data_IF_696612007804
#
_entry.id   IF_696612007804
#
_cell.length_a   1.000
_cell.length_b   1.000
_cell.length_c   1.000
_cell.angle_alpha   90.00
_cell.angle_beta   90.00
_cell.angle_gamma   90.00
#
_symmetry.space_group_name_H-M   'P 1'
#
loop_
_entity.id
_entity.type
_entity.pdbx_description
1 polymer ?
#
# COMPACT_ATOMS: atom_id res chain seq x y z
N UNK A 1 -23.77 -38.61 -2.59
CA UNK A 1 -22.18 -39.70 -3.08
C UNK A 1 -22.83 -39.03 -4.62
N UNK A 2 -21.62 -37.79 -5.17
CA UNK A 2 -21.84 -37.50 -6.57
C UNK A 2 -20.58 -38.72 -7.54
N UNK A 3 -20.84 -39.04 -8.35
CA UNK A 3 -20.19 -40.10 -9.23
C UNK A 3 -18.92 -39.53 -9.80
N UNK A 4 -18.05 -39.68 -9.42
CA UNK A 4 -16.70 -39.50 -10.52
C UNK A 4 -16.90 -39.31 -11.92
N UNK A 5 -16.85 -37.66 -12.13
CA UNK A 5 -17.56 -37.57 -13.87
C UNK A 5 -19.23 -36.74 -14.25
N UNK A 6 -19.45 -36.15 -13.00
CA UNK A 6 -20.44 -35.32 -13.11
C UNK A 6 -20.39 -34.15 -13.11
N UNK A 7 -18.85 -33.75 -12.36
CA UNK A 7 -18.89 -31.88 -12.21
C UNK A 7 -17.46 -31.81 -13.20
N UNK A 8 -17.51 -30.42 -13.84
CA UNK A 8 -16.61 -29.71 -14.36
C UNK A 8 -15.36 -29.67 -13.99
N UNK A 9 -15.23 -30.20 -12.50
CA UNK A 9 -13.62 -30.09 -11.95
C UNK A 9 -13.15 -31.49 -12.25
N UNK A 10 -13.76 -32.35 -12.66
CA UNK A 10 -13.13 -33.65 -13.03
C UNK A 10 -12.84 -33.90 -14.37
N UNK A 11 -13.65 -33.43 -15.03
CA UNK A 11 -13.14 -32.76 -16.86
C UNK A 11 -12.06 -31.85 -16.70
N UNK A 12 -11.74 -30.61 -16.06
CA UNK A 12 -10.69 -29.75 -16.63
C UNK A 12 -9.32 -30.32 -17.56
N UNK A 13 -8.92 -31.42 -16.61
CA UNK A 13 -7.48 -31.46 -17.85
C UNK A 13 -7.79 -32.19 -18.94
N UNK A 14 -9.53 -32.57 -19.19
CA UNK A 14 -9.75 -32.86 -20.80
C UNK A 14 -9.98 -31.74 -21.60
N UNK A 15 -10.36 -30.42 -20.73
CA UNK A 15 -10.69 -29.08 -21.24
C UNK A 15 -9.73 -28.30 -21.28
N UNK A 16 -8.38 -28.35 -20.51
CA UNK A 16 -7.37 -27.43 -20.99
C UNK A 16 -6.87 -28.22 -22.18
N UNK A 17 -6.23 -27.03 -22.85
CA UNK A 17 -6.02 -27.38 -24.06
C UNK A 17 -4.62 -28.33 -24.36
N UNK A 18 -4.21 -29.09 -24.55
CA UNK A 18 -3.29 -29.79 -24.65
C UNK A 18 -1.74 -29.46 -24.62
N UNK A 19 -0.65 -29.64 -24.14
CA UNK A 19 0.26 -29.50 -23.98
C UNK A 19 1.44 -29.18 -25.55
N UNK A 20 1.12 -27.90 -26.11
CA UNK A 20 1.50 -27.72 -27.44
C UNK A 20 2.51 -26.76 -27.17
N UNK A 21 2.90 -26.55 -28.16
CA UNK A 21 4.06 -25.42 -28.83
C UNK A 21 3.59 -24.39 -29.23
N UNK A 22 2.94 -23.70 -28.71
CA UNK A 22 1.64 -23.05 -29.47
C UNK A 22 2.10 -21.42 -28.93
N UNK A 23 1.89 -20.67 -29.36
CA UNK A 23 2.46 -18.91 -28.86
C UNK A 23 2.44 -18.99 -27.13
N UNK A 24 0.90 -18.90 -27.17
CA UNK A 24 0.16 -19.32 -25.69
C UNK A 24 -0.54 -20.47 -25.46
N UNK A 25 -0.49 -21.18 -24.56
CA UNK A 25 -0.50 -22.37 -24.09
C UNK A 25 -0.96 -22.19 -22.41
N UNK A 26 -1.52 -23.41 -21.42
CA UNK A 26 -1.71 -23.71 -20.36
C UNK A 26 -0.29 -24.19 -19.78
N UNK A 27 0.30 -23.46 -18.50
CA UNK A 27 1.46 -23.47 -18.05
C UNK A 27 0.97 -24.78 -17.02
N UNK A 28 1.32 -25.82 -17.61
CA UNK A 28 1.12 -27.69 -17.05
C UNK A 28 1.80 -27.47 -15.51
N UNK A 29 3.48 -27.12 -15.80
CA UNK A 29 4.25 -27.31 -14.42
C UNK A 29 3.38 -26.04 -13.29
N UNK A 30 2.83 -24.98 -13.77
CA UNK A 30 2.11 -24.51 -12.47
C UNK A 30 1.09 -24.51 -11.80
N UNK A 31 0.34 -25.72 -12.35
CA UNK A 31 -1.02 -26.26 -11.82
C UNK A 31 -0.97 -26.86 -10.23
N UNK A 32 -1.86 -25.72 -10.28
CA UNK A 32 -2.29 -26.63 -8.54
C UNK A 32 -4.00 -26.58 -8.44
N UNK A 33 -4.38 -27.78 -8.63
CA UNK A 33 -6.03 -28.05 -8.43
C UNK A 33 -6.90 -27.69 -7.35
N UNK A 34 -7.67 -26.84 -7.64
CA UNK A 34 -8.29 -26.20 -6.59
C UNK A 34 -8.09 -24.80 -5.75
N UNK A 35 -6.74 -24.55 -6.36
CA UNK A 35 -6.07 -23.44 -5.82
C UNK A 35 -5.92 -21.99 -7.07
N UNK A 36 -4.97 -22.90 -8.21
CA UNK A 36 -5.02 -21.55 -9.43
C UNK A 36 -5.41 -22.21 -10.56
N UNK A 37 -5.67 -23.99 -10.53
CA UNK A 37 -6.56 -24.67 -11.58
C UNK A 37 -8.01 -24.89 -10.94
N UNK A 38 -8.80 -24.47 -11.31
CA UNK A 38 -10.17 -25.25 -11.22
C UNK A 38 -11.30 -24.75 -12.39
N UNK A 39 -12.31 -25.13 -12.04
CA UNK A 39 -13.52 -25.58 -13.19
C UNK A 39 -15.35 -25.63 -12.20
N UNK A 40 -15.31 -24.35 -11.98
CA UNK A 40 -16.44 -24.78 -10.68
C UNK A 40 -17.70 -24.40 -10.94
N UNK A 41 -18.83 -24.59 -10.53
CA UNK A 41 -20.37 -23.84 -10.83
C UNK A 41 -20.14 -23.06 -9.83
N UNK A 42 -20.47 -21.98 -9.93
CA UNK A 42 -21.20 -20.43 -8.82
C UNK A 42 -22.44 -20.93 -8.37
N UNK A 43 -22.32 -20.54 -7.13
CA UNK A 43 -23.17 -20.47 -5.60
C UNK A 43 -24.67 -20.44 -5.99
N UNK A 44 -24.61 -19.63 -6.77
CA UNK A 44 -26.20 -19.19 -7.48
C UNK A 44 -26.62 -20.50 -8.66
N UNK A 45 -25.53 -21.08 -8.99
CA UNK A 45 -25.72 -21.85 -10.04
C UNK A 45 -25.62 -21.58 -11.42
N UNK A 46 -25.64 -20.14 -11.78
CA UNK A 46 -26.03 -19.00 -13.28
C UNK A 46 -24.34 -19.11 -13.98
N UNK A 47 -23.58 -19.89 -13.65
CA UNK A 47 -21.89 -19.45 -13.50
C UNK A 47 -21.06 -20.56 -13.84
N UNK A 48 -20.10 -20.52 -14.90
CA UNK A 48 -19.09 -21.55 -14.44
C UNK A 48 -17.40 -20.81 -14.30
N UNK A 49 -17.62 -20.88 -12.50
CA UNK A 49 -16.38 -19.85 -12.31
C UNK A 49 -14.78 -20.60 -13.07
N UNK A 50 -13.96 -20.11 -13.76
CA UNK A 50 -12.61 -20.55 -13.79
C UNK A 50 -11.58 -20.02 -13.03
N UNK A 51 -10.04 -20.85 -13.07
CA UNK A 51 -9.12 -19.79 -12.99
C UNK A 51 -8.17 -21.08 -13.95
N UNK A 52 -7.46 -20.19 -14.34
CA UNK A 52 -6.01 -21.50 -15.12
C UNK A 52 -4.70 -21.00 -15.22
N UNK A 53 -3.74 -21.23 -15.25
CA UNK A 53 -2.45 -21.14 -15.47
C UNK A 53 -1.88 -20.84 -17.11
N UNK A 54 -1.63 -19.85 -17.34
CA UNK A 54 -1.24 -19.47 -18.97
C UNK A 54 -0.01 -19.43 -19.15
N UNK A 55 0.95 -19.67 -19.76
CA UNK A 55 2.45 -19.08 -20.56
C UNK A 55 2.42 -18.72 -21.78
N UNK A 56 2.56 -17.68 -22.13
CA UNK A 56 2.66 -16.76 -23.14
C UNK A 56 4.42 -16.78 -23.92
N UNK A 57 4.83 -16.90 -24.74
CA UNK A 57 5.91 -16.73 -25.14
C UNK A 57 6.10 -15.82 -26.44
N UNK A 58 5.52 -14.75 -25.66
CA UNK A 58 5.75 -13.48 -26.23
C UNK A 58 6.98 -12.57 -26.11
N UNK A 59 7.74 -11.84 -27.10
CA UNK A 59 9.00 -11.70 -26.94
C UNK A 59 8.79 -10.54 -25.78
N UNK A 60 9.38 -10.70 -24.76
CA UNK A 60 9.24 -9.80 -23.71
C UNK A 60 10.70 -9.06 -23.26
N UNK A 61 10.71 -8.33 -22.14
CA UNK A 61 12.60 -8.09 -22.04
C UNK A 61 12.44 -9.31 -21.05
N UNK A 62 13.60 -9.55 -21.06
CA UNK A 62 13.92 -10.87 -20.54
C UNK A 62 14.26 -10.82 -18.95
N UNK A 63 14.06 -12.05 -18.45
CA UNK A 63 13.88 -12.35 -16.82
C UNK A 63 15.00 -11.55 -15.86
N UNK A 64 14.73 -11.16 -15.17
CA UNK A 64 15.62 -10.07 -14.63
C UNK A 64 15.09 -9.23 -13.25
N UNK A 65 15.68 -8.23 -12.47
CA UNK A 65 14.90 -7.51 -11.85
C UNK A 65 14.25 -6.69 -12.27
N UNK A 66 13.13 -6.15 -11.84
CA UNK A 66 11.93 -5.48 -12.35
C UNK A 66 11.11 -6.04 -13.33
N UNK A 67 10.95 -7.63 -12.89
CA UNK A 67 10.02 -8.10 -14.49
C UNK A 67 8.31 -8.06 -13.65
N UNK A 68 8.59 -7.46 -12.75
CA UNK A 68 7.26 -7.48 -12.03
C UNK A 68 6.36 -6.13 -12.59
N UNK A 69 7.12 -5.03 -12.99
CA UNK A 69 6.49 -4.31 -13.18
C UNK A 69 6.31 -4.26 -15.26
N UNK A 70 7.34 -5.13 -15.75
CA UNK A 70 6.99 -5.23 -17.01
C UNK A 70 5.53 -5.97 -17.20
N UNK A 71 5.07 -7.26 -16.35
CA UNK A 71 4.21 -7.90 -15.84
C UNK A 71 3.24 -7.38 -15.40
N UNK A 72 3.36 -6.39 -14.78
CA UNK A 72 2.28 -5.30 -14.42
C UNK A 72 1.44 -4.48 -15.55
N UNK A 73 2.74 -3.79 -16.42
CA UNK A 73 1.75 -3.14 -17.29
C UNK A 73 1.18 -3.93 -18.49
N UNK A 74 1.49 -5.43 -18.75
CA UNK A 74 1.13 -6.54 -19.35
C UNK A 74 -0.19 -6.68 -19.18
N UNK A 75 -0.37 -6.97 -17.52
CA UNK A 75 -1.96 -7.21 -16.87
C UNK A 75 -2.77 -5.92 -17.41
N UNK A 76 -2.58 -4.71 -16.96
CA UNK A 76 -3.48 -3.42 -17.33
C UNK A 76 -3.65 -3.38 -18.59
N UNK A 77 -2.72 -4.16 -19.48
CA UNK A 77 -3.41 -4.12 -21.50
C UNK A 77 -4.07 -4.90 -21.21
N UNK A 78 -4.29 -6.24 -20.60
CA UNK A 78 -5.15 -7.35 -20.97
C UNK A 78 -6.39 -6.55 -20.21
N UNK A 79 -6.64 -6.16 -19.11
CA UNK A 79 -8.07 -5.45 -18.23
C UNK A 79 -8.29 -4.32 -19.67
N UNK A 80 -7.40 -3.45 -20.03
CA UNK A 80 -8.01 -2.22 -20.48
C UNK A 80 -8.74 -2.97 -22.16
N UNK A 81 -8.21 -4.00 -22.32
CA UNK A 81 -8.91 -4.87 -23.75
C UNK A 81 -9.69 -5.35 -23.93
N UNK A 82 -10.17 -5.77 -22.33
CA UNK A 82 -11.78 -7.24 -22.16
C UNK A 82 -13.12 -6.42 -22.52
N UNK A 83 -12.82 -4.70 -22.82
CA UNK A 83 -14.08 -4.61 -23.27
C UNK A 83 -14.29 -4.43 -24.82
N UNK A 84 -13.25 -4.28 -25.50
CA UNK A 84 -12.94 -4.26 -26.84
C UNK A 84 -12.45 -5.30 -27.66
N UNK A 85 -12.03 -6.53 -27.18
CA UNK A 85 -11.71 -7.78 -27.21
C UNK A 85 -12.51 -8.85 -26.89
N UNK A 86 -13.76 -9.65 -27.57
CA UNK A 86 -14.44 -10.36 -27.50
C UNK A 86 -14.51 -11.76 -26.54
N UNK A 87 -12.99 -12.32 -27.16
CA UNK A 87 -12.44 -13.71 -26.48
C UNK A 87 -11.87 -13.40 -24.64
N UNK A 88 -11.52 -12.00 -24.47
CA UNK A 88 -11.14 -12.09 -23.02
C UNK A 88 -12.13 -11.23 -22.35
N UNK A 89 -13.78 -11.24 -22.46
CA UNK A 89 -15.36 -11.41 -22.01
C UNK A 89 -14.99 -11.97 -21.09
N UNK A 90 -14.61 -13.55 -20.84
CA UNK A 90 -15.06 -14.65 -19.71
C UNK A 90 -14.16 -13.63 -18.38
N UNK A 91 -12.79 -13.01 -18.74
CA UNK A 91 -12.23 -12.39 -17.32
C UNK A 91 -13.22 -11.41 -16.81
N UNK A 92 -14.31 -10.59 -17.37
CA UNK A 92 -15.14 -9.74 -17.24
C UNK A 92 -16.36 -10.43 -16.76
N UNK A 93 -16.48 -11.63 -16.59
CA UNK A 93 -17.39 -12.43 -16.60
C UNK A 93 -19.07 -12.28 -17.52
N UNK A 94 -18.44 -11.91 -19.12
CA UNK A 94 -19.52 -11.27 -20.23
C UNK A 94 -20.07 -12.58 -20.33
N UNK A 95 -21.58 -12.19 -20.81
CA UNK A 95 -22.55 -13.12 -20.77
C UNK A 95 -23.37 -14.09 -19.38
N UNK A 96 -22.65 -13.66 -18.17
CA UNK A 96 -23.13 -14.25 -17.04
C UNK A 96 -23.95 -13.51 -16.42
N UNK A 97 -24.86 -13.93 -15.75
CA UNK A 97 -26.15 -13.17 -14.62
C UNK A 97 -25.21 -12.18 -14.10
N UNK A 98 -24.46 -12.69 -13.60
CA UNK A 98 -24.08 -11.90 -12.45
C UNK A 98 -22.39 -11.38 -12.95
N UNK A 99 -22.20 -10.30 -13.76
CA UNK A 99 -20.90 -10.32 -14.53
C UNK A 99 -19.79 -9.53 -12.86
N UNK A 100 -21.39 -8.79 -11.98
CA UNK A 100 -20.19 -8.47 -11.30
C UNK A 100 -19.35 -8.83 -10.14
N UNK A 101 -19.44 -9.98 -10.32
CA UNK A 101 -18.57 -11.05 -9.65
C UNK A 101 -16.78 -11.27 -10.20
N UNK A 102 -16.68 -10.62 -11.32
CA UNK A 102 -15.10 -10.65 -11.79
C UNK A 102 -14.87 -9.44 -12.05
N UNK A 103 -15.47 -8.35 -11.25
CA UNK A 103 -15.16 -6.70 -11.46
C UNK A 103 -13.83 -6.83 -11.04
N UNK A 104 -12.97 -7.57 -9.69
CA UNK A 104 -12.03 -7.31 -9.24
C UNK A 104 -10.84 -7.90 -10.57
N UNK A 105 -11.57 -8.54 -11.39
CA UNK A 105 -10.31 -9.30 -12.34
C UNK A 105 -9.97 -8.32 -13.15
N UNK A 106 -10.79 -6.88 -13.68
CA UNK A 106 -10.53 -6.09 -14.58
C UNK A 106 -10.33 -4.51 -13.70
N UNK A 107 -10.50 -4.68 -12.12
CA UNK A 107 -10.55 -3.38 -11.59
C UNK A 107 -9.02 -3.10 -11.77
N UNK A 108 -8.48 -1.93 -12.19
CA UNK A 108 -7.09 -1.09 -12.68
C UNK A 108 -6.41 -1.33 -11.32
N UNK A 109 -5.03 -1.50 -11.70
CA UNK A 109 -4.23 -1.85 -9.87
C UNK A 109 -3.30 -1.09 -10.20
N UNK A 110 -2.56 -0.37 -9.51
CA UNK A 110 -1.34 0.54 -9.76
C UNK A 110 -0.21 -0.35 -8.71
N UNK A 111 -0.55 -1.33 -8.45
CA UNK A 111 0.46 -1.55 -6.97
C UNK A 111 0.92 -2.93 -7.54
N UNK A 112 2.39 -2.42 -7.87
CA UNK A 112 2.99 -3.58 -8.55
C UNK A 112 3.29 -4.43 -7.51
N UNK A 113 4.30 -4.20 -6.58
CA UNK A 113 4.64 -4.93 -5.15
C UNK A 113 4.26 -4.77 -4.11
N UNK A 114 4.10 -5.83 -2.90
CA UNK A 114 4.66 -5.45 -1.94
C UNK A 114 5.01 -6.97 -1.19
N UNK A 115 5.18 -6.48 0.19
CA UNK A 115 5.48 -7.86 1.12
C UNK A 115 3.96 -8.03 2.43
N UNK A 116 3.62 -7.45 1.87
CA UNK A 116 2.06 -7.41 2.81
C UNK A 116 0.98 -8.00 1.74
N UNK A 117 0.36 -8.89 2.67
CA UNK A 117 -0.86 -9.67 1.91
C UNK A 117 -1.67 -8.94 1.46
N UNK A 118 -1.56 -7.17 1.12
CA UNK A 118 -2.45 -6.63 0.92
C UNK A 118 -2.91 -6.36 -0.80
N UNK A 119 -4.05 -6.16 -1.47
CA UNK A 119 -4.51 -6.23 -2.74
C UNK A 119 -4.21 -8.12 -3.41
N UNK A 120 -4.20 -9.09 -3.03
CA UNK A 120 -4.21 -10.54 -3.08
C UNK A 120 -5.52 -10.89 -3.93
N UNK A 121 -6.29 -10.45 -3.55
CA UNK A 121 -8.08 -10.53 -4.70
C UNK A 121 -7.68 -9.88 -5.63
N UNK A 122 -7.01 -8.81 -6.24
CA UNK A 122 -7.16 -8.09 -7.32
C UNK A 122 -6.00 -9.02 -8.05
N UNK A 123 -5.83 -8.99 -9.89
CA UNK A 123 -5.45 -9.27 -10.74
C UNK A 123 -3.80 -8.46 -10.76
N UNK A 124 -2.96 -8.64 -10.48
CA UNK A 124 -1.75 -7.74 -10.43
C UNK A 124 -0.55 -8.96 -10.19
N UNK A 125 0.83 -8.67 -10.26
CA UNK A 125 2.34 -8.92 -10.76
C UNK A 125 2.16 -10.08 -9.39
N UNK A 126 2.50 -10.68 -9.25
CA UNK A 126 3.00 -12.23 -8.13
C UNK A 126 3.75 -13.05 -8.58
N UNK A 127 3.48 -14.38 -7.52
CA UNK A 127 3.77 -15.29 -7.81
C UNK A 127 3.58 -15.87 -8.81
N UNK A 128 2.26 -15.99 -9.39
CA UNK A 128 1.42 -16.98 -10.11
C UNK A 128 1.26 -15.84 -11.44
N UNK A 129 1.95 -14.28 -11.39
CA UNK A 129 1.68 -13.64 -12.56
C UNK A 129 3.03 -13.07 -12.53
N UNK A 130 3.98 -13.83 -13.42
CA UNK A 130 5.42 -13.47 -13.24
C UNK A 130 5.96 -13.39 -15.17
N UNK A 131 7.34 -13.09 -15.15
CA UNK A 131 8.00 -13.46 -16.39
C UNK A 131 9.54 -14.13 -15.71
N UNK A 132 9.80 -15.30 -17.03
CA UNK A 132 10.50 -16.01 -16.74
C UNK A 132 11.57 -16.48 -18.21
N UNK A 133 12.06 -17.24 -17.92
CA UNK A 133 13.21 -17.53 -19.16
C UNK A 133 12.12 -18.32 -20.13
N UNK A 134 11.12 -18.95 -19.54
CA UNK A 134 10.19 -19.34 -20.73
C UNK A 134 8.97 -18.75 -21.25
N UNK A 135 8.83 -17.44 -20.35
CA UNK A 135 7.92 -16.06 -21.07
C UNK A 135 7.33 -15.48 -19.71
N UNK A 136 5.46 -14.93 -20.48
CA UNK A 136 5.16 -14.67 -19.68
C UNK A 136 4.12 -15.55 -19.09
N UNK A 137 4.03 -15.42 -17.58
CA UNK A 137 3.04 -16.53 -16.89
C UNK A 137 1.85 -15.53 -16.23
N UNK A 138 0.62 -16.32 -16.48
CA UNK A 138 -0.17 -15.37 -15.77
C UNK A 138 -1.66 -16.23 -15.18
N UNK A 139 -2.25 -16.02 -14.15
CA UNK A 139 -3.23 -16.87 -13.56
C UNK A 139 -4.45 -16.25 -14.28
N UNK A 140 -4.79 -16.76 -15.14
CA UNK A 140 -6.52 -15.88 -15.45
C UNK A 140 -7.41 -16.72 -14.90
N UNK A 141 -8.71 -15.76 -14.51
CA UNK A 141 -9.55 -15.44 -13.65
C UNK A 141 -10.80 -14.86 -14.49
N UNK A 142 -11.78 -16.22 -14.24
CA UNK A 142 -13.01 -15.63 -14.75
C UNK A 142 -14.14 -16.15 -14.43
N UNK A 143 -15.16 -15.83 -15.40
CA UNK A 143 -16.76 -17.07 -15.55
C UNK A 143 -17.25 -17.06 -16.89
N UNK A 144 -17.71 -18.01 -17.23
CA UNK A 144 -18.39 -18.08 -18.24
C UNK A 144 -20.14 -18.50 -18.02
N UNK A 145 -20.97 -18.02 -18.78
CA UNK A 145 -22.14 -18.89 -18.56
C UNK A 145 -22.36 -20.22 -18.31
N UNK A 146 -23.20 -20.88 -17.14
CA UNK A 146 -22.98 -21.98 -17.07
C UNK A 146 -23.98 -23.02 -18.05
N UNK A 147 -23.33 -23.93 -18.89
CA UNK A 147 -23.23 -24.82 -19.86
C UNK A 147 -24.20 -25.72 -19.61
N UNK A 148 -25.02 -26.27 -18.26
CA UNK A 148 -25.33 -27.47 -17.94
C UNK A 148 -24.06 -28.32 -17.44
N UNK A 149 -24.84 -29.31 -16.84
CA UNK A 149 -23.56 -30.90 -16.42
C UNK A 149 -22.46 -31.02 -18.04
N UNK A 150 -21.78 -31.39 -17.88
CA UNK A 150 -20.79 -31.65 -18.73
C UNK A 150 -20.94 -32.80 -19.48
N UNK A 151 -20.96 -32.38 -20.79
CA UNK A 151 -21.04 -33.76 -22.11
C UNK A 151 -19.87 -33.85 -23.27
N UNK A 152 -19.78 -34.30 -23.85
CA UNK A 152 -18.87 -34.61 -25.04
C UNK A 152 -18.41 -32.91 -25.38
N UNK A 153 -19.60 -32.88 -26.10
CA UNK A 153 -19.89 -31.36 -27.33
C UNK A 153 -19.26 -30.29 -26.09
N UNK A 154 -19.86 -29.85 -24.94
CA UNK A 154 -19.69 -28.89 -23.93
C UNK A 154 -18.43 -29.01 -23.98
N UNK A 155 -18.09 -29.80 -23.45
CA UNK A 155 -16.55 -30.07 -23.16
C UNK A 155 -15.53 -29.35 -24.48
N UNK A 156 -16.12 -29.66 -25.54
CA UNK A 156 -14.88 -29.42 -26.48
C UNK A 156 -15.61 -27.71 -26.92
N UNK A 157 -16.89 -27.21 -26.34
CA UNK A 157 -17.08 -25.94 -26.64
C UNK A 157 -15.92 -25.01 -25.47
N UNK A 158 -16.16 -25.50 -24.35
CA UNK A 158 -15.01 -25.06 -23.43
C UNK A 158 -13.36 -25.05 -23.76
N UNK A 159 -13.35 -25.70 -24.54
CA UNK A 159 -11.50 -25.91 -24.84
C UNK A 159 -11.54 -25.34 -25.93
N UNK A 160 -12.29 -24.73 -27.05
CA UNK A 160 -12.37 -24.09 -28.34
C UNK A 160 -12.03 -22.39 -27.23
N UNK A 161 -13.01 -22.34 -26.29
CA UNK A 161 -13.36 -21.12 -25.45
C UNK A 161 -12.02 -20.59 -24.92
N UNK A 162 -11.60 -21.81 -24.47
CA UNK A 162 -10.16 -21.33 -23.43
C UNK A 162 -9.11 -21.02 -24.93
N UNK A 163 -8.98 -21.83 -25.96
CA UNK A 163 -7.70 -21.80 -26.93
C UNK A 163 -8.34 -20.25 -27.32
N UNK A 164 -9.41 -19.77 -27.68
CA UNK A 164 -9.69 -18.48 -28.04
C UNK A 164 -8.95 -17.24 -27.00
N UNK A 165 -9.36 -17.69 -25.93
CA UNK A 165 -8.91 -16.54 -24.69
C UNK A 165 -7.32 -16.76 -24.22
N UNK A 166 -6.66 -18.00 -24.88
CA UNK A 166 -5.58 -17.90 -24.91
C UNK A 166 -4.56 -16.86 -25.79
N UNK A 167 -5.37 -17.26 -27.31
CA UNK A 167 -4.97 -16.03 -28.48
C UNK A 167 -5.06 -15.05 -28.22
N UNK A 168 -6.20 -14.55 -27.65
CA UNK A 168 -6.33 -13.06 -27.43
C UNK A 168 -5.36 -12.28 -26.03
N UNK A 169 -5.12 -13.30 -25.16
CA UNK A 169 -3.86 -12.74 -24.46
C UNK A 169 -2.69 -12.34 -25.11
N UNK A 170 -2.32 -13.55 -25.84
CA UNK A 170 -0.68 -13.61 -26.56
C UNK A 170 -1.06 -11.69 -27.81
N UNK A 171 -2.38 -11.55 -28.64
CA UNK A 171 -2.43 -10.73 -29.76
C UNK A 171 -2.57 -9.48 -28.89
N UNK A 172 -2.36 -9.38 -27.46
CA UNK A 172 -2.61 -8.20 -26.55
C UNK A 172 -1.75 -8.19 -25.55
N UNK A 173 -0.56 -9.36 -25.32
CA UNK A 173 0.87 -8.93 -24.75
C UNK A 173 1.50 -8.55 -25.95
N UNK A 174 1.90 -9.54 -26.98
CA UNK A 174 2.29 -8.55 -28.23
C UNK A 174 2.45 -7.26 -28.77
N UNK A 175 1.25 -6.98 -28.61
CA UNK A 175 0.89 -4.83 -29.20
C UNK A 175 1.20 -4.32 -28.09
N UNK A 176 1.58 -4.64 -26.67
CA UNK A 176 1.99 -3.81 -25.76
C UNK A 176 3.92 -3.03 -26.39
N UNK A 177 4.03 -1.84 -26.38
CA UNK A 177 4.75 -1.76 -26.91
C UNK A 177 6.20 -1.71 -26.28
N UNK A 178 7.09 -2.51 -26.66
CA UNK A 178 8.53 -2.58 -25.94
C UNK A 178 9.19 -0.79 -25.28
N UNK A 179 8.84 0.20 -25.36
CA UNK A 179 9.47 0.94 -24.36
C UNK A 179 8.28 1.40 -23.41
N UNK A 180 7.22 0.60 -23.38
CA UNK A 180 6.24 0.75 -22.10
C UNK A 180 7.15 -0.71 -20.90
N UNK A 181 6.87 -1.53 -21.94
CA UNK A 181 7.58 -2.81 -20.49
C UNK A 181 8.80 -2.32 -20.38
N UNK A 182 10.23 -1.59 -21.33
CA UNK A 182 11.67 -1.41 -20.67
C UNK A 182 10.87 -0.40 -19.41
N UNK A 183 10.35 1.16 -19.99
CA UNK A 183 10.45 2.00 -18.90
C UNK A 183 9.21 1.58 -17.43
N UNK A 184 9.00 0.36 -17.49
CA UNK A 184 7.97 -0.43 -16.35
C UNK A 184 8.85 -1.37 -15.74
N UNK A 185 9.70 -1.86 -15.91
CA UNK A 185 11.00 -2.30 -15.64
C UNK A 185 11.83 -1.79 -15.29
N UNK A 186 12.47 -0.50 -15.74
CA UNK A 186 13.62 0.76 -14.88
C UNK A 186 13.20 0.91 -13.95
N UNK A 187 11.51 1.28 -13.98
CA UNK A 187 10.55 2.04 -12.93
C UNK A 187 10.35 0.95 -11.68
N UNK A 188 10.61 -0.26 -11.82
CA UNK A 188 10.59 -1.09 -10.74
C UNK A 188 11.92 -1.61 -9.89
N UNK A 189 12.69 -1.37 -11.01
CA UNK A 189 14.08 -1.02 -10.38
C UNK A 189 14.17 0.13 -9.90
N UNK A 190 14.26 1.28 -10.35
CA UNK A 190 14.69 2.32 -9.67
C UNK A 190 13.93 2.17 -8.20
N UNK A 191 12.89 2.02 -7.89
CA UNK A 191 11.90 1.53 -6.43
C UNK A 191 12.67 0.94 -5.58
N UNK A 192 12.60 -0.22 -6.17
CA UNK A 192 13.54 -1.03 -5.45
C UNK A 192 15.07 -1.08 -5.14
N UNK A 193 15.78 -0.31 -6.04
CA UNK A 193 17.73 0.28 -5.51
C UNK A 193 17.18 1.23 -4.44
N UNK A 194 16.43 2.03 -4.74
CA UNK A 194 16.46 3.66 -3.81
C UNK A 194 15.55 2.83 -2.33
N UNK A 195 14.94 2.15 -2.49
CA UNK A 195 14.84 1.22 -1.25
C UNK A 195 15.76 0.95 -0.28
N UNK A 196 16.56 0.21 -0.95
CA UNK A 196 17.29 -0.38 -0.33
C UNK A 196 18.81 0.61 -0.12
N UNK A 197 18.72 1.59 -0.67
CA UNK A 197 19.82 2.44 -0.84
C UNK A 197 19.42 3.56 0.99
N UNK A 198 18.25 3.65 0.95
CA UNK A 198 17.79 4.67 1.97
C UNK A 198 18.57 4.89 3.59
N UNK A 199 19.17 3.53 4.02
CA UNK A 199 19.49 3.54 5.12
C UNK A 199 20.87 3.90 5.18
N UNK A 200 21.24 3.27 3.79
CA UNK A 200 23.18 3.58 3.87
C UNK A 200 23.59 5.19 3.12
N UNK A 201 22.29 6.27 3.45
CA UNK A 201 22.39 7.43 3.15
C UNK A 201 21.60 7.82 4.28
N UNK A 202 21.36 7.74 5.61
CA UNK A 202 20.86 7.86 7.31
C UNK A 202 19.44 8.69 6.56
N UNK A 203 18.28 7.47 5.68
CA UNK A 203 17.51 8.19 5.26
C UNK A 203 16.28 6.94 5.69
N UNK A 204 15.31 7.18 5.89
CA UNK A 204 14.17 6.26 6.20
C UNK A 204 13.24 6.12 5.17
N UNK A 205 12.94 7.48 4.60
CA UNK A 205 12.11 7.66 3.30
C UNK A 205 12.44 8.50 2.47
N UNK A 206 12.28 8.50 1.09
CA UNK A 206 11.90 9.75 0.01
C UNK A 206 10.50 10.30 -0.22
N UNK A 207 10.18 11.44 -0.71
CA UNK A 207 9.24 12.29 -1.21
C UNK A 207 9.94 12.51 -2.60
N UNK A 208 10.07 11.74 -4.03
CA UNK A 208 10.35 12.89 -4.83
C UNK A 208 9.32 13.85 -5.26
N UNK A 209 10.00 15.04 -5.48
CA UNK A 209 9.29 16.19 -6.44
C UNK A 209 8.56 15.95 -7.48
N UNK A 210 7.37 16.17 -7.39
CA UNK A 210 6.16 15.77 -8.69
C UNK A 210 5.36 14.47 -7.95
N UNK A 211 5.51 14.09 -6.86
CA UNK A 211 4.45 13.21 -5.82
C UNK A 211 3.32 13.92 -6.06
N UNK A 212 2.44 12.32 -6.57
CA UNK A 212 1.39 12.91 -6.16
C UNK A 212 0.21 11.92 -5.19
N UNK A 213 0.04 12.46 -3.67
CA UNK A 213 -0.52 11.45 -2.39
C UNK A 213 -2.23 11.44 -2.63
N UNK A 214 -2.69 12.35 -3.46
CA UNK A 214 -3.95 12.13 -3.04
C UNK A 214 -4.64 11.02 -4.26
N UNK A 215 -5.61 10.14 -3.33
CA UNK A 215 -5.97 9.10 -3.89
C UNK A 215 -8.06 8.93 -3.80
N UNK A 216 -7.83 8.31 -5.16
CA UNK A 216 -9.50 7.97 -5.00
C UNK A 216 -9.79 6.47 -4.85
N UNK A 217 -10.40 5.86 -3.62
CA UNK A 217 -10.94 4.61 -3.79
C UNK A 217 -12.23 4.22 -4.47
N UNK A 218 -12.16 2.94 -4.61
CA UNK A 218 -13.44 2.19 -5.05
C UNK A 218 -13.33 0.95 -4.05
N UNK A 219 -14.64 0.08 -4.35
CA UNK A 219 -15.08 -0.88 -3.05
C UNK A 219 -13.85 -2.06 -3.36
N UNK A 220 -13.15 -2.29 -4.58
CA UNK A 220 -12.21 -3.13 -4.50
C UNK A 220 -11.12 -2.74 -3.91
N UNK A 221 -10.54 -1.18 -3.96
CA UNK A 221 -8.93 -0.32 -3.40
C UNK A 221 -9.63 0.24 -2.61
N UNK A 222 -10.02 -0.01 -1.54
CA UNK A 222 -11.09 0.52 -0.27
C UNK A 222 -9.40 0.90 0.84
N UNK A 223 -8.30 0.25 0.32
CA UNK A 223 -7.10 0.71 1.39
C UNK A 223 -6.20 1.89 0.66
N UNK A 224 -5.66 2.75 1.51
CA UNK A 224 -5.15 3.77 0.71
C UNK A 224 -3.84 3.41 0.09
N UNK A 225 -3.28 2.54 0.48
CA UNK A 225 -1.70 1.68 -0.15
C UNK A 225 -2.36 1.14 -1.38
N UNK A 226 -3.60 0.70 -1.61
CA UNK A 226 -3.84 0.32 -3.39
C UNK A 226 -4.93 0.87 -3.55
N UNK A 227 -5.65 1.96 -3.47
CA UNK A 227 -6.20 2.97 -3.67
C UNK A 227 -5.70 3.49 -5.12
N UNK A 228 -6.04 3.74 -5.79
CA UNK A 228 -5.38 4.65 -7.49
C UNK A 228 -5.51 6.25 -7.02
N UNK A 229 -4.78 7.06 -8.17
CA UNK A 229 -4.35 7.86 -8.15
C UNK A 229 -6.08 8.95 -8.43
N UNK A 230 -5.82 9.75 -7.67
CA UNK A 230 -7.18 11.16 -7.74
C UNK A 230 -7.50 11.31 -9.21
N UNK A 231 -8.90 11.75 -9.51
CA UNK A 231 -8.89 12.36 -10.51
C UNK A 231 -9.05 13.84 -10.45
N UNK A 232 -9.21 14.83 -11.30
CA UNK A 232 -8.95 16.23 -11.89
C UNK A 232 -8.07 16.94 -10.80
N UNK A 233 -8.30 17.51 -10.14
CA UNK A 233 -7.02 18.55 -9.76
C UNK A 233 -6.09 17.57 -8.26
N UNK A 234 -4.96 17.67 -8.88
CA UNK A 234 -4.06 16.67 -7.75
C UNK A 234 -2.47 17.89 -7.89
N UNK A 235 -2.60 18.45 -6.75
CA UNK A 235 -1.47 19.72 -6.59
C UNK A 235 0.10 18.25 -6.20
N UNK A 236 0.52 18.54 -7.10
CA UNK A 236 1.96 17.52 -6.82
C UNK A 236 3.04 18.35 -5.55
N UNK A 237 3.61 17.29 -5.02
CA UNK A 237 4.40 17.70 -3.98
C UNK A 237 5.42 18.31 -4.85
N UNK A 238 5.98 19.21 -3.68
CA UNK A 238 7.77 19.84 -3.68
C UNK A 238 8.22 19.63 -2.65
N UNK A 239 9.61 19.35 -2.55
CA UNK A 239 10.02 19.66 -1.44
C UNK A 239 10.82 21.26 -1.39
N UNK A 240 10.27 22.17 -0.27
CA UNK A 240 10.89 23.41 0.14
C UNK A 240 12.25 23.48 0.20
N UNK A 241 12.98 24.40 -0.38
CA UNK A 241 14.42 24.58 -0.38
C UNK A 241 15.25 24.43 1.08
N UNK A 242 14.19 25.09 2.05
CA UNK A 242 14.31 25.44 3.58
C UNK A 242 14.44 24.24 4.50
N UNK A 243 13.97 23.06 3.52
CA UNK A 243 14.05 21.24 4.30
C UNK A 243 15.35 20.58 3.49
N UNK A 244 16.44 21.20 2.85
CA UNK A 244 17.43 20.14 2.64
C UNK A 244 17.01 19.54 1.90
N UNK A 245 16.58 19.68 0.61
CA UNK A 245 15.83 18.51 -0.77
C UNK A 245 17.39 17.79 -1.10
N UNK A 246 17.14 16.50 -1.27
CA UNK A 246 18.32 15.51 -1.85
C UNK A 246 17.94 15.26 -3.01
N UNK A 247 19.50 15.62 -3.96
CA UNK A 247 19.25 14.35 -5.19
C UNK A 247 19.62 12.60 -4.88
N UNK A 248 18.86 12.23 -5.87
CA UNK A 248 19.17 10.64 -6.26
C UNK A 248 19.25 10.62 -7.44
N UNK A 249 19.89 9.71 -7.88
CA UNK A 249 20.49 8.75 -9.00
C UNK A 249 19.36 7.69 -9.05
N UNK A 250 18.72 7.58 -9.89
CA UNK A 250 18.06 6.21 -10.61
C UNK A 250 18.63 5.18 -10.84
N UNK A 251 18.84 3.97 -10.23
CA UNK A 251 19.23 2.95 -10.89
C UNK A 251 19.13 2.62 -12.15
N UNK A 252 18.04 2.10 -12.36
CA UNK A 252 17.04 1.43 -13.36
C UNK A 252 17.09 2.50 -14.65
N UNK A 253 16.38 3.58 -14.31
CA UNK A 253 16.57 5.16 -15.63
C UNK A 253 17.54 6.13 -15.50
N UNK A 254 18.27 6.06 -14.70
CA UNK A 254 19.57 6.54 -15.45
C UNK A 254 19.39 7.97 -14.73
N UNK A 255 17.73 8.58 -14.20
CA UNK A 255 17.33 9.72 -14.07
C UNK A 255 18.16 10.40 -12.69
N UNK A 256 18.23 11.24 -12.53
CA UNK A 256 18.58 12.38 -11.06
C UNK A 256 17.55 12.83 -10.45
N UNK A 257 16.97 12.77 -9.40
CA UNK A 257 15.78 13.56 -9.03
C UNK A 257 15.80 13.74 -7.88
N UNK A 258 15.16 15.30 -7.72
CA UNK A 258 15.30 16.02 -6.21
C UNK A 258 14.10 16.06 -5.35
N UNK A 259 14.00 15.38 -4.20
CA UNK A 259 12.97 15.67 -3.29
C UNK A 259 13.32 15.59 -1.89
N UNK A 260 12.15 15.70 -0.90
CA UNK A 260 12.33 14.68 0.55
C UNK A 260 13.02 13.80 0.93
N UNK A 261 14.06 14.18 1.85
CA UNK A 261 14.62 13.04 2.36
C UNK A 261 14.31 13.10 3.86
N UNK A 262 13.85 11.84 4.90
CA UNK A 262 13.59 12.14 6.25
C UNK A 262 14.62 10.97 6.56
N UNK A 263 15.01 11.75 7.55
CA UNK A 263 16.50 11.58 8.28
C UNK A 263 16.60 10.06 9.39
N UNK A 264 17.22 9.57 8.80
CA UNK A 264 16.92 8.30 10.60
C UNK A 264 17.36 9.17 11.97
N UNK A 265 16.43 8.57 12.74
CA UNK A 265 16.44 9.22 14.35
C UNK A 265 15.75 10.91 14.36
N UNK A 266 15.43 11.36 13.50
CA UNK A 266 14.41 12.58 13.11
C UNK A 266 13.15 12.70 13.89
N UNK A 267 12.47 13.80 14.47
CA UNK A 267 11.09 14.48 14.91
C UNK A 267 10.83 15.10 13.52
N UNK A 268 9.86 14.39 12.69
CA UNK A 268 9.82 15.41 11.63
C UNK A 268 8.15 15.48 11.96
N UNK A 269 8.05 17.17 11.81
CA UNK A 269 6.52 17.25 11.66
C UNK A 269 5.69 17.49 10.31
N UNK A 270 4.67 17.27 10.21
CA UNK A 270 3.54 17.62 9.11
C UNK A 270 2.65 18.58 9.29
N UNK A 271 2.86 19.99 9.52
CA UNK A 271 1.95 20.51 9.90
C UNK A 271 1.37 21.17 8.84
N UNK A 272 -0.43 21.88 9.68
CA UNK A 272 -1.10 22.33 8.86
C UNK A 272 -2.38 22.18 9.65
N UNK A 273 -3.26 23.54 8.44
CA UNK A 273 -4.71 23.04 8.58
C UNK A 273 -5.62 22.20 8.64
N UNK A 274 -6.98 21.92 9.32
CA UNK A 274 -7.86 20.93 8.85
C UNK A 274 -7.52 20.66 7.35
N UNK A 275 -8.14 19.52 6.34
CA UNK A 275 -8.06 19.26 5.80
C UNK A 275 -6.76 19.53 4.45
N UNK A 276 -5.62 19.96 4.68
CA UNK A 276 -4.93 20.65 4.33
C UNK A 276 -3.81 19.51 3.45
N UNK A 277 -4.33 17.88 3.95
CA UNK A 277 -3.38 17.06 3.07
C UNK A 277 -2.13 16.23 3.63
N UNK A 278 -2.31 16.57 5.40
CA UNK A 278 -1.28 16.21 6.49
C UNK A 278 -1.63 14.51 6.04
N UNK A 279 -2.64 13.56 6.61
CA UNK A 279 -2.79 12.30 6.25
C UNK A 279 -2.85 12.13 5.65
N UNK A 280 -2.84 12.63 4.23
CA UNK A 280 -2.90 12.29 2.63
C UNK A 280 -1.45 11.63 2.65
N UNK A 281 -0.21 12.81 2.91
CA UNK A 281 0.82 12.27 2.85
C UNK A 281 1.52 11.15 3.60
N UNK A 282 1.46 11.30 4.77
CA UNK A 282 1.18 10.45 5.66
C UNK A 282 1.03 8.81 5.36
N UNK A 283 -0.08 8.58 4.98
CA UNK A 283 -0.56 7.48 3.93
C UNK A 283 0.10 7.22 2.79
N UNK A 284 0.22 7.98 1.85
CA UNK A 284 1.33 8.14 1.07
C UNK A 284 2.84 7.33 1.52
N UNK A 285 3.93 8.22 2.43
CA UNK A 285 4.80 7.58 2.95
C UNK A 285 4.72 6.12 3.53
N UNK A 286 3.31 6.01 4.34
CA UNK A 286 3.15 4.39 4.35
C UNK A 286 3.49 3.40 3.23
N UNK A 287 3.13 3.65 2.04
CA UNK A 287 2.63 3.18 1.10
C UNK A 287 3.86 2.91 0.13
N UNK A 288 4.69 3.98 0.34
CA UNK A 288 5.98 3.97 -0.31
C UNK A 288 6.95 2.59 0.42
N UNK A 289 6.62 1.67 1.48
CA UNK A 289 6.81 0.34 0.77
C UNK A 289 6.82 -0.38 0.22
N UNK A 290 5.37 -0.53 -0.48
CA UNK A 290 5.21 -0.99 -2.00
C UNK A 290 5.36 0.21 -2.67
N UNK A 291 5.87 -0.83 -4.27
CA UNK A 291 6.18 -0.66 -5.30
C UNK A 291 5.41 -0.53 -6.22
N UNK A 292 4.92 0.99 -7.22
CA UNK A 292 3.62 1.59 -7.63
C UNK A 292 4.02 1.60 -9.11
N UNK A 293 2.85 1.31 -9.62
CA UNK A 293 3.31 1.23 -11.53
C UNK A 293 2.88 2.62 -11.99
N UNK A 294 3.62 2.76 -13.14
CA UNK A 294 3.30 4.39 -14.16
C UNK A 294 1.94 4.95 -13.98
N UNK A 295 2.07 5.88 -13.73
CA UNK A 295 0.80 6.47 -13.65
C UNK A 295 0.03 6.60 -12.31
N UNK A 296 0.59 6.00 -11.26
CA UNK A 296 -0.16 6.54 -9.53
C UNK A 296 0.21 7.52 -9.20
N UNK A 297 1.40 8.20 -9.46
CA UNK A 297 2.29 9.47 -8.44
C UNK A 297 2.64 9.41 -7.35
N UNK A 298 2.75 7.71 -6.99
CA UNK A 298 3.75 7.67 -5.95
C UNK A 298 5.27 6.88 -6.38
N UNK A 299 5.32 7.00 -7.79
CA UNK A 299 6.35 5.77 -7.69
C UNK A 299 7.66 5.97 -7.71
N UNK A 300 8.05 7.45 -7.09
CA UNK A 300 9.04 7.67 -6.59
C UNK A 300 9.02 8.27 -5.20
N UNK A 301 8.12 8.19 -4.27
CA UNK A 301 8.25 8.03 -2.97
C UNK A 301 8.35 6.54 -2.63
N UNK A 302 9.17 6.60 -1.21
CA UNK A 302 9.80 5.50 -1.51
C UNK A 302 10.23 5.52 0.25
N UNK A 303 9.37 4.45 0.99
CA UNK A 303 10.06 4.47 2.34
C UNK A 303 10.37 2.69 2.91
N UNK A 304 11.28 3.06 3.66
CA UNK A 304 11.93 1.76 4.08
C UNK A 304 10.78 0.54 5.02
N UNK A 305 11.38 -0.44 4.83
CA UNK A 305 10.41 -1.38 5.12
C UNK A 305 10.33 -1.46 6.72
N UNK A 306 9.07 -2.10 7.26
CA UNK A 306 8.89 -2.02 8.92
C UNK A 306 8.29 -0.75 9.23
N UNK A 307 7.77 -0.14 8.42
CA UNK A 307 7.11 1.21 8.90
C UNK A 307 5.80 1.07 9.90
N UNK A 308 6.09 1.56 11.41
CA UNK A 308 4.66 1.41 12.18
C UNK A 308 3.91 2.65 11.86
N UNK A 309 2.69 2.41 12.37
CA UNK A 309 2.03 3.14 12.93
C UNK A 309 1.21 3.12 14.27
N UNK A 310 1.52 4.07 14.44
CA UNK A 310 0.26 4.26 15.97
C UNK A 310 -1.14 5.20 16.35
N UNK A 311 -2.44 4.29 16.43
CA UNK A 311 -3.39 5.10 16.47
C UNK A 311 -4.46 4.50 17.97
N UNK A 312 -4.99 5.57 18.47
CA UNK A 312 -5.71 5.33 19.26
C UNK A 312 -6.99 4.29 18.85
N UNK A 313 -7.45 3.62 20.26
CA UNK A 313 -8.77 3.07 19.56
C UNK A 313 -8.77 2.09 20.76
N UNK A 314 -10.19 1.02 21.13
CA UNK A 314 -10.67 0.33 22.10
C UNK A 314 -10.03 -1.38 21.56
N UNK A 315 -9.22 -2.05 22.73
CA UNK A 315 -9.28 -3.37 22.55
C UNK A 315 -9.01 -3.89 23.54
N UNK A 316 -8.62 -5.18 23.48
CA UNK A 316 -8.04 -6.08 24.87
C UNK A 316 -6.77 -5.98 24.62
N UNK A 317 -6.06 -5.50 26.34
CA UNK A 317 -4.58 -5.71 26.04
C UNK A 317 -4.44 -7.21 27.08
N UNK A 318 -3.61 -7.63 26.45
CA UNK A 318 -2.86 -9.05 26.85
C UNK A 318 -1.00 -9.18 27.21
N UNK A 319 -0.78 -8.39 28.16
CA UNK A 319 0.86 -8.37 28.56
C UNK A 319 1.21 -7.08 27.51
N UNK A 320 0.46 -5.96 27.62
CA UNK A 320 0.64 -5.14 26.94
C UNK A 320 1.52 -4.06 27.21
N UNK A 321 2.81 -3.54 27.13
CA UNK A 321 4.08 -2.38 27.64
C UNK A 321 3.75 -0.92 27.04
N UNK A 322 3.06 -0.44 28.57
CA UNK A 322 2.43 1.18 28.61
C UNK A 322 3.38 1.90 29.28
N UNK A 323 4.31 1.31 29.77
CA UNK A 323 5.55 1.60 30.61
C UNK A 323 6.39 2.98 30.45
N UNK A 324 6.19 3.54 29.34
CA UNK A 324 7.07 4.32 28.71
C UNK A 324 6.47 5.42 28.98
N UNK A 325 4.60 5.48 29.10
CA UNK A 325 4.36 6.39 29.20
C UNK A 325 3.04 6.61 30.76
N UNK A 326 3.10 5.48 31.60
CA UNK A 326 2.33 5.42 32.31
C UNK A 326 3.36 4.74 33.20
N UNK A 327 3.34 5.70 34.79
CA UNK A 327 3.94 5.06 35.98
C UNK A 327 3.00 4.41 36.68
N UNK A 328 1.99 4.61 36.46
CA UNK A 328 0.79 3.57 37.19
C UNK A 328 -0.46 3.20 36.36
N UNK A 329 -1.10 1.85 36.61
CA UNK A 329 -2.17 1.77 35.58
C UNK A 329 -3.41 2.45 36.06
N UNK A 330 -4.75 2.78 34.87
CA UNK A 330 -5.84 3.37 35.80
C UNK A 330 -6.39 2.22 36.68
N UNK A 331 -7.63 2.44 37.03
CA UNK A 331 -8.58 1.32 37.95
C UNK A 331 -9.13 0.98 36.94
N UNK A 332 -9.18 -0.23 37.07
CA UNK A 332 -9.92 -1.44 36.02
C UNK A 332 -9.16 -1.81 35.08
N UNK A 333 -7.51 -1.69 35.14
CA UNK A 333 -6.98 -2.18 34.38
C UNK A 333 -5.69 -3.09 34.96
N UNK A 334 -5.97 -4.26 34.88
CA UNK A 334 -5.10 -5.36 35.72
C UNK A 334 -3.69 -5.58 35.39
N UNK A 335 -2.60 -5.67 36.01
CA UNK A 335 -1.33 -5.68 35.94
C UNK A 335 -0.49 -4.84 36.35
N UNK A 336 0.98 -4.33 35.53
CA UNK A 336 1.55 -3.62 35.74
C UNK A 336 2.05 -3.04 34.80
N UNK A 337 2.07 -1.36 34.46
CA UNK A 337 2.56 -1.11 33.10
C UNK A 337 3.35 -1.91 32.09
N UNK A 338 4.54 -2.19 32.71
CA UNK A 338 5.10 -3.12 31.69
C UNK A 338 4.50 -4.53 30.93
N UNK A 339 2.85 -4.65 31.52
CA UNK A 339 2.49 -6.18 31.03
C UNK A 339 0.99 -5.67 31.97
N UNK A 340 0.33 -4.77 31.08
CA UNK A 340 -0.97 -5.10 31.47
C UNK A 340 -1.97 -5.42 30.47
N UNK A 341 -2.99 -5.60 31.25
CA UNK A 341 -4.05 -6.58 31.27
C UNK A 341 -5.18 -6.14 30.74
N UNK A 342 -6.47 -6.52 30.37
CA UNK A 342 -8.18 -5.70 30.29
C UNK A 342 -8.01 -5.14 29.25
N UNK A 343 -8.98 -4.19 29.32
CA UNK A 343 -9.42 -3.25 28.36
C UNK A 343 -8.61 -1.94 28.11
N UNK A 344 -8.25 -1.89 27.00
CA UNK A 344 -7.34 -0.50 26.68
C UNK A 344 -8.34 0.58 26.37
N UNK A 345 -8.10 1.48 26.97
CA UNK A 345 -8.65 2.82 26.20
C UNK A 345 -7.48 3.34 25.35
N UNK A 346 -7.92 4.59 24.70
CA UNK A 346 -7.38 4.91 23.08
C UNK A 346 -5.58 5.74 23.60
N UNK A 347 -5.30 5.71 24.93
CA UNK A 347 -4.34 6.72 24.92
C UNK A 347 -3.54 5.01 25.51
N UNK A 348 -3.90 4.11 26.41
CA UNK A 348 -3.22 3.01 26.64
C UNK A 348 -3.27 2.06 24.97
N UNK A 349 -3.59 2.29 24.47
CA UNK A 349 -3.23 1.17 22.82
C UNK A 349 -2.32 1.84 22.10
N UNK A 350 -2.51 3.21 22.22
CA UNK A 350 -1.93 4.04 21.48
C UNK A 350 -0.30 3.81 21.98
N UNK A 351 -0.38 4.09 23.21
CA UNK A 351 1.13 3.84 24.33
C UNK A 351 1.71 2.34 23.68
N UNK A 352 0.68 1.34 23.99
CA UNK A 352 1.20 -0.08 23.76
C UNK A 352 1.78 -0.05 22.32
N UNK A 353 1.28 0.79 21.33
CA UNK A 353 1.72 0.52 19.91
C UNK A 353 3.03 1.90 20.15
N UNK A 354 3.29 2.46 20.27
CA UNK A 354 4.00 3.63 20.44
C UNK A 354 5.32 2.28 21.04
N UNK A 355 5.03 2.03 22.12
CA UNK A 355 6.28 0.78 22.83
C UNK A 355 6.87 -0.13 22.01
N UNK A 356 5.44 -0.88 20.99
CA UNK A 356 5.69 -2.24 20.65
C UNK A 356 7.16 -1.60 19.34
N UNK A 357 6.62 -0.51 18.74
CA UNK A 357 7.02 0.15 17.28
C UNK A 357 9.13 -0.01 18.41
N UNK A 358 9.29 0.72 18.87
CA UNK A 358 10.33 1.16 19.88
C UNK A 358 10.94 -0.14 19.73
N UNK A 359 10.43 -0.99 20.57
CA UNK A 359 10.98 -2.24 20.94
C UNK A 359 11.12 -3.19 19.96
N UNK A 360 10.61 -3.43 18.59
CA UNK A 360 11.00 -4.03 17.59
C UNK A 360 11.74 -3.22 16.66
N UNK A 361 12.32 -2.20 17.32
CA UNK A 361 13.05 -1.06 16.40
C UNK A 361 12.76 -0.78 14.87
N UNK A 362 11.45 -0.34 14.97
CA UNK A 362 10.75 0.66 13.86
C UNK A 362 11.61 1.38 13.09
N UNK A 363 12.07 1.54 12.03
CA UNK A 363 12.79 2.69 11.23
C UNK A 363 12.08 3.52 11.18
N UNK A 364 10.83 3.58 11.18
CA UNK A 364 9.92 4.90 11.07
C UNK A 364 8.39 4.74 11.99
N UNK A 365 8.33 5.42 12.61
CA UNK A 365 7.25 5.36 13.33
C UNK A 365 6.30 6.72 12.96
N UNK A 366 5.26 6.20 12.42
CA UNK A 366 4.12 7.67 12.18
C UNK A 366 2.70 8.08 12.96
N UNK A 367 2.31 9.12 13.63
CA UNK A 367 1.44 9.44 14.14
C UNK A 367 0.80 10.55 13.72
N UNK A 368 -0.73 10.45 13.86
CA UNK A 368 -1.87 11.16 12.97
C UNK A 368 -2.76 11.70 13.92
N UNK A 369 -2.69 13.00 14.38
CA UNK A 369 -3.51 13.95 15.28
C UNK A 369 -5.34 13.76 15.29
N UNK A 370 -5.26 13.33 13.79
CA UNK A 370 -6.94 13.02 13.43
C UNK A 370 -7.36 11.31 14.44
N UNK A 371 -6.29 10.39 14.47
CA UNK A 371 -6.45 9.37 15.30
C UNK A 371 -5.43 8.58 16.49
N UNK A 372 -5.22 9.98 17.23
CA UNK A 372 -4.67 9.98 18.15
C UNK A 372 -5.34 9.98 19.65
N UNK A 373 -5.05 9.99 20.67
CA UNK A 373 -5.53 10.00 21.74
C UNK A 373 -4.54 11.15 22.22
N UNK A 374 -5.27 12.18 22.24
CA UNK A 374 -4.56 14.03 22.37
C UNK A 374 -3.62 14.33 23.81
N UNK A 375 -4.06 13.32 24.60
CA UNK A 375 -3.74 13.94 25.97
C UNK A 375 -2.34 12.65 26.07
N UNK A 376 -2.63 11.75 25.24
CA UNK A 376 -0.85 10.98 25.41
C UNK A 376 0.10 11.31 24.62
N UNK A 377 -0.35 12.68 23.47
CA UNK A 377 0.62 13.32 22.94
C UNK A 377 1.26 14.85 23.23
N UNK A 378 0.24 15.19 24.32
CA UNK A 378 0.49 17.00 24.70
C UNK A 378 0.21 16.90 25.92
N UNK A 379 0.50 17.31 26.95
CA UNK A 379 0.46 17.26 28.11
C UNK A 379 -0.96 18.36 28.26
N UNK A 380 -1.77 18.27 29.67
CA UNK A 380 -2.78 19.26 30.00
C UNK A 380 -2.80 18.88 31.67
N UNK A 381 -3.72 20.48 31.59
CA UNK A 381 -3.55 20.57 33.09
C UNK A 381 -4.74 19.95 34.17
N UNK A 382 -5.44 18.99 32.76
CA UNK A 382 -6.34 18.14 33.76
C UNK A 382 -5.79 16.73 33.99
N UNK A 383 -4.79 16.42 33.67
CA UNK A 383 -3.61 15.17 32.98
C UNK A 383 -3.27 14.77 34.54
N UNK A 384 -3.52 13.50 35.47
CA UNK A 384 -2.75 13.21 36.48
C UNK A 384 -0.97 13.35 36.05
N UNK A 385 -0.37 12.79 37.12
CA UNK A 385 1.17 12.40 37.27
C UNK A 385 1.72 11.66 37.25
N UNK A 386 0.27 10.56 36.72
CA UNK A 386 0.74 9.23 36.24
C UNK A 386 1.29 9.22 34.63
N UNK A 387 1.25 9.80 33.66
CA UNK A 387 1.06 9.81 32.55
C UNK A 387 2.26 11.34 32.14
N UNK A 388 3.15 10.45 31.38
CA UNK A 388 4.17 11.29 30.40
C UNK A 388 3.93 11.59 29.13
N UNK A 389 3.29 12.44 28.46
CA UNK A 389 3.31 12.68 27.53
C UNK A 389 4.17 12.65 26.21
N UNK A 390 3.90 12.31 24.89
CA UNK A 390 5.15 12.54 23.90
C UNK A 390 5.84 13.71 23.86
N UNK A 391 5.47 14.67 24.09
CA UNK A 391 6.07 16.28 23.71
C UNK A 391 7.23 16.22 24.94
N UNK A 392 6.63 15.60 26.22
CA UNK A 392 7.60 15.83 27.56
C UNK A 392 8.56 14.64 27.14
N UNK A 393 8.44 13.91 26.85
CA UNK A 393 9.36 12.43 26.61
C UNK A 393 10.32 12.84 25.32
N UNK A 394 10.05 14.11 24.15
CA UNK A 394 10.61 14.06 23.22
C UNK A 394 11.78 15.44 23.97
N UNK A 395 11.18 16.09 24.68
CA UNK A 395 11.97 17.29 25.41
C UNK A 395 12.89 16.80 26.54
N UNK A 396 12.44 16.26 27.09
CA UNK A 396 13.24 15.42 28.41
C UNK A 396 14.09 14.23 28.31
N UNK A 397 13.39 12.70 27.42
CA UNK A 397 13.65 11.57 27.16
C UNK A 397 14.24 11.21 25.95
N UNK A 398 14.78 12.18 24.85
CA UNK A 398 15.10 11.61 23.43
C UNK A 398 15.51 9.91 23.24
N UNK A 399 16.68 10.02 24.22
CA UNK A 399 17.58 8.84 24.47
C UNK A 399 16.37 7.48 24.26
N UNK A 400 14.95 7.39 24.56
CA UNK A 400 14.16 6.37 24.87
C UNK A 400 13.62 5.92 23.32
N UNK A 401 13.85 6.91 22.63
CA UNK A 401 13.64 6.67 21.09
C UNK A 401 14.38 5.73 20.33
N UNK A 402 15.63 6.10 20.46
CA UNK A 402 16.58 4.98 20.23
C UNK A 402 16.72 5.51 18.58
N UNK A 403 16.77 4.42 17.64
CA UNK A 403 16.80 4.59 16.22
C UNK A 403 15.87 4.68 15.76
N UNK A 404 14.64 4.89 16.54
CA UNK A 404 13.18 4.77 15.76
C UNK A 404 13.11 6.67 15.24
N UNK A 405 12.92 7.04 13.58
CA UNK A 405 12.37 8.38 13.28
C UNK A 405 10.90 8.51 13.52
N UNK A 406 10.10 9.78 13.72
CA UNK A 406 9.01 9.67 14.28
C UNK A 406 8.71 11.01 13.03
N UNK A 407 7.60 10.19 12.48
CA UNK A 407 6.62 11.40 11.68
C UNK A 407 5.60 11.50 12.09
N UNK A 408 5.03 12.93 12.35
CA UNK A 408 3.74 13.23 12.96
C UNK A 408 3.16 14.24 12.00
N UNK A 409 1.61 14.28 11.82
CA UNK A 409 1.13 14.98 11.44
C UNK A 409 0.15 15.93 12.23
N UNK A 410 0.17 17.02 12.31
CA UNK A 410 -0.23 17.80 13.31
C UNK A 410 -1.39 19.44 12.63
N UNK A 411 -2.04 19.31 13.25
CA UNK A 411 -3.33 20.78 12.85
C UNK A 411 -2.81 21.68 14.59
N UNK A 412 -3.30 21.39 15.44
CA UNK A 412 -3.44 21.95 16.66
C UNK A 412 -2.20 21.58 17.95
N UNK A 413 -1.57 20.56 17.76
CA UNK A 413 -0.58 20.11 18.89
C UNK A 413 0.81 20.79 19.11
N UNK A 414 0.67 22.45 19.07
CA UNK A 414 1.69 22.81 19.21
C UNK A 414 2.92 22.68 20.18
N UNK A 415 2.24 22.60 21.11
CA UNK A 415 3.53 21.81 22.34
C UNK A 415 4.38 20.75 21.53
N UNK A 416 3.61 19.61 21.00
CA UNK A 416 4.28 18.76 20.51
C UNK A 416 5.54 18.94 18.94
N UNK A 417 4.62 19.71 18.19
CA UNK A 417 5.15 20.66 16.69
C UNK A 417 6.40 21.55 17.42
N UNK A 418 6.52 22.21 18.56
CA UNK A 418 7.88 23.18 18.98
C UNK A 418 8.84 21.50 19.47
N UNK A 419 8.63 20.18 19.53
CA UNK A 419 9.96 19.67 19.39
C UNK A 419 10.38 18.84 18.21
N UNK A 420 9.46 18.84 17.39
CA UNK A 420 10.29 18.20 16.25
C UNK A 420 11.54 19.33 15.27
N UNK A 421 12.86 18.26 14.94
CA UNK A 421 13.39 18.82 14.46
C UNK A 421 13.50 19.38 13.22
N UNK A 422 12.64 18.97 12.12
CA UNK A 422 11.99 20.07 11.30
C UNK A 422 10.61 19.82 11.35
N UNK A 423 10.44 20.90 10.04
CA UNK A 423 9.09 21.26 10.23
C UNK A 423 8.56 21.54 8.71
N UNK A 424 7.69 20.88 8.54
CA UNK A 424 6.87 21.62 7.23
C UNK A 424 5.38 21.56 6.99
N UNK A 425 4.85 22.99 6.76
CA UNK A 425 3.59 23.13 6.73
C UNK A 425 2.96 22.84 5.28
N UNK A 426 1.68 22.37 5.39
CA UNK A 426 0.58 22.09 4.20
C UNK A 426 -0.34 23.16 4.44
N UNK A 427 -0.11 24.19 3.17
CA UNK A 427 -1.45 25.14 2.79
C UNK A 427 -1.91 25.03 1.49
N UNK A 428 -3.07 25.29 1.47
CA UNK A 428 -3.42 24.62 0.16
C UNK A 428 -3.06 23.49 -0.72
N UNK A 429 -2.58 22.24 -0.35
CA UNK A 429 -2.08 21.17 -0.51
C UNK A 429 -0.48 21.41 -0.87
N UNK A 430 -0.08 22.61 -0.84
CA UNK A 430 1.63 23.15 -0.99
C UNK A 430 2.36 23.10 0.43
N UNK A 431 3.57 22.81 -0.12
CA UNK A 431 4.31 22.58 1.16
C UNK A 431 5.47 23.91 1.49
N UNK A 432 5.79 24.17 2.66
CA UNK A 432 6.05 25.01 3.12
C UNK A 432 7.56 24.64 4.07
N UNK A 433 8.37 25.30 4.61
CA UNK A 433 9.24 25.03 5.87
C UNK A 433 8.80 26.07 6.92
N UNK A 434 8.86 25.52 7.75
CA UNK A 434 8.74 26.57 9.47
C UNK A 434 9.88 26.31 10.11
N UNK A 435 11.01 27.67 10.41
CA UNK A 435 11.94 27.45 10.72
C UNK A 435 11.61 27.31 12.29
N UNK A 436 11.77 26.52 13.07
CA UNK A 436 11.62 25.93 14.11
C UNK A 436 12.01 27.01 15.59
N UNK A 437 12.84 27.46 15.16
CA UNK A 437 13.29 28.86 16.32
C UNK A 437 12.32 29.80 16.38
N UNK A 438 11.70 30.14 15.01
CA UNK A 438 11.00 30.97 14.46
C UNK A 438 9.10 30.16 15.26
N UNK A 439 8.73 29.57 15.09
CA UNK A 439 7.45 28.70 15.76
C UNK A 439 7.78 28.99 16.92
N UNK A 440 8.88 28.28 17.56
CA UNK A 440 8.55 28.36 19.30
C UNK A 440 8.67 29.80 20.06
N UNK A 441 9.34 30.94 19.37
CA UNK A 441 8.70 32.36 19.91
C UNK A 441 7.55 33.26 18.92
N UNK A 442 6.97 32.13 18.30
CA UNK A 442 5.29 32.67 17.52
C UNK A 442 4.86 31.80 19.18
N UNK A 443 5.10 30.18 19.27
CA UNK A 443 3.95 29.68 20.54
C UNK A 443 4.14 30.31 21.70
N UNK A 444 5.59 30.88 22.25
CA UNK A 444 5.89 31.23 23.48
C UNK A 444 5.16 32.44 23.56
N UNK A 445 5.20 33.69 22.86
CA UNK A 445 4.38 34.69 22.60
C UNK A 445 2.77 34.82 22.92
N UNK A 446 2.29 33.43 21.94
CA UNK A 446 0.64 33.32 21.98
C UNK A 446 0.37 33.01 23.58
N UNK A 447 1.04 31.91 24.14
CA UNK A 447 1.08 31.71 25.60
C UNK A 447 1.40 32.13 26.15
N UNK A 448 1.94 33.07 26.37
CA UNK A 448 1.88 34.38 27.34
C UNK A 448 1.20 35.37 27.51
N UNK A 449 0.05 35.76 25.99
CA UNK A 449 -0.82 36.66 25.56
C UNK A 449 -1.99 35.62 26.25
N UNK A 450 -2.48 34.21 26.24
CA UNK A 450 -3.56 33.15 26.40
C UNK A 450 -3.40 33.62 28.57
N UNK A 451 -1.99 33.70 28.60
CA UNK A 451 -1.58 33.65 30.32
C UNK A 451 -2.55 34.87 31.10
N UNK A 452 -1.75 36.01 30.01
CA UNK A 452 -1.96 37.69 30.83
C UNK A 452 -3.87 37.70 31.01
N UNK A 453 -4.31 36.96 29.68
CA UNK A 453 -5.78 36.88 29.35
C UNK A 453 -6.84 36.55 30.15
N UNK A 454 -5.91 35.48 30.85
CA UNK A 454 -6.39 34.96 32.08
C UNK A 454 -6.72 35.42 33.14
N UNK A 455 -5.33 35.69 33.70
CA UNK A 455 -4.68 36.66 34.52
C UNK A 455 -5.96 37.89 35.13
N UNK A 456 -6.28 38.81 33.89
CA UNK A 456 -6.99 39.40 34.07
C UNK A 456 -8.54 39.62 34.15
N UNK A 457 -8.90 38.03 34.34
CA UNK A 457 -10.26 37.30 34.68
C UNK A 457 -10.48 37.50 35.93
N UNK A 458 -9.40 37.31 36.29
CA UNK A 458 -9.04 37.13 38.44
C UNK A 458 -9.42 39.14 38.41
#
# INVERSE_FOLDING_TARGET
MSRRGDSWQDEIHRILPGPGDGRARIDYPAIRNLVNTYLVRSLDGTALRFSIPALLTAPVPGPGPGGDGTVGVIIEAIKAAVHGERDLGPIAGTGTEHPGHCLPNIEPVTLTASRSAIGTDLWRPDHGNRIDGDGVHLVVRGALPYPGAPTPARILELEERFLALLDALDRVVRRVPDRDLTAARDLSIDQKALRRALPGVGLVAFVADGTRPARRFTRFRCHHRIAGPKEGVHVPFRCPQELDPVEVELAGSGRVVTGLGIRQREVFAVAGSNAEGKSTLLHAIIAGQDDHAAGDGRELLVSVNGVARADAGERGLSGADVSLFFSRLPPGVGGEPRAAFGQGSGSLVMAHEIQTALRTAAPLLILDEDRAATNLLVPGCLQGDGVTPLATLLATRREVFGETTILFAASSLDILIAQADRIMQLSGHETRALDRREFRRRLDRYLAGVREHLAAQE
#
